data_IF_130681642629
#
_entry.id   IF_130681642629
#
_cell.length_a   1.000
_cell.length_b   1.000
_cell.length_c   1.000
_cell.angle_alpha   90.00
_cell.angle_beta   90.00
_cell.angle_gamma   90.00
#
_symmetry.space_group_name_H-M   'P 1'
#
loop_
_entity.id
_entity.type
_entity.pdbx_description
1 polymer ?
#
# COMPACT_ATOMS: atom_id res chain seq x y z
N UNK A 1 -8.97 14.18 1.82
CA UNK A 1 -8.80 13.06 3.08
C UNK A 1 -7.68 12.91 2.98
N UNK A 2 -7.18 11.97 4.27
CA UNK A 2 -6.37 11.26 4.79
C UNK A 2 -6.46 10.05 5.74
N UNK A 3 -5.96 9.19 4.72
CA UNK A 3 -6.35 7.63 5.36
C UNK A 3 -5.36 7.02 5.92
N UNK A 4 -4.94 6.99 7.06
CA UNK A 4 -3.92 6.66 7.94
C UNK A 4 -3.92 5.26 8.70
N UNK A 5 -3.05 3.77 8.17
CA UNK A 5 -3.55 2.58 8.68
C UNK A 5 -1.82 1.63 8.67
N UNK A 6 -2.43 0.10 9.26
CA UNK A 6 -1.55 -0.39 8.80
C UNK A 6 -2.11 -1.81 8.49
N UNK A 7 -1.09 -2.33 8.18
CA UNK A 7 -1.39 -4.13 6.89
C UNK A 7 -0.06 -4.75 7.09
N UNK A 8 -0.58 -6.21 7.62
CA UNK A 8 0.35 -6.74 7.44
C UNK A 8 -0.29 -8.23 5.99
N UNK A 9 0.25 -8.48 5.35
CA UNK A 9 0.07 -9.26 4.11
C UNK A 9 1.00 -10.45 3.45
N UNK A 10 1.06 -11.08 2.53
CA UNK A 10 1.50 -12.53 2.27
C UNK A 10 1.74 -12.58 0.59
N UNK A 11 3.35 -11.93 0.12
CA UNK A 11 2.82 -11.92 -1.55
C UNK A 11 2.69 -13.73 -1.83
N UNK A 12 1.99 -14.10 -2.55
CA UNK A 12 1.61 -15.45 -2.66
C UNK A 12 2.53 -16.17 -3.55
N UNK A 13 3.24 -15.27 -4.48
CA UNK A 13 4.38 -15.83 -5.79
C UNK A 13 5.37 -16.17 -5.01
N UNK A 14 5.98 -15.59 -3.66
CA UNK A 14 7.32 -16.12 -3.20
C UNK A 14 7.13 -16.29 -2.29
N UNK A 15 5.83 -16.34 -1.45
CA UNK A 15 5.50 -16.73 0.31
C UNK A 15 6.01 -16.00 0.98
N UNK A 16 6.67 -14.72 0.97
CA UNK A 16 6.98 -13.61 1.75
C UNK A 16 5.68 -12.78 1.98
N UNK A 17 6.25 -12.94 3.66
CA UNK A 17 5.34 -11.77 4.19
C UNK A 17 6.04 -10.48 4.63
N UNK A 18 4.93 -9.17 5.06
CA UNK A 18 5.12 -7.49 4.68
C UNK A 18 4.16 -7.25 5.68
N UNK A 19 4.87 -6.44 6.31
CA UNK A 19 4.25 -5.34 7.32
C UNK A 19 4.07 -3.59 6.61
N UNK A 20 3.49 -3.15 6.57
CA UNK A 20 3.21 -1.44 6.06
C UNK A 20 2.14 -0.94 6.65
N UNK A 21 2.80 0.16 7.12
CA UNK A 21 2.55 1.83 7.49
C UNK A 21 1.82 2.36 6.38
N UNK A 22 1.44 2.92 6.29
CA UNK A 22 0.25 3.54 4.91
C UNK A 22 -0.24 4.91 5.12
N UNK A 23 0.33 5.69 4.10
CA UNK A 23 -0.65 7.10 4.23
C UNK A 23 -1.98 6.87 2.76
N UNK A 24 -2.52 6.77 2.75
CA UNK A 24 -3.60 7.37 1.23
C UNK A 24 -4.21 8.93 1.61
N UNK A 25 -3.71 9.07 0.08
CA UNK A 25 -4.28 11.14 0.06
C UNK A 25 -5.25 10.88 -0.99
N UNK A 26 -6.39 10.95 -0.55
CA UNK A 26 -7.63 10.52 -1.35
C UNK A 26 -8.14 12.02 -1.74
N UNK A 27 -8.17 12.14 -3.38
CA UNK A 27 -9.46 13.46 -3.74
C UNK A 27 -10.72 13.04 -3.98
N UNK A 28 -11.23 13.87 -3.41
CA UNK A 28 -12.90 13.59 -3.93
C UNK A 28 -13.35 14.60 -4.90
N UNK A 29 -14.22 14.60 -5.72
CA UNK A 29 -14.49 15.84 -6.64
C UNK A 29 -16.04 15.15 -6.74
N UNK A 30 -17.23 16.38 -6.88
CA UNK A 30 -18.50 16.14 -7.12
C UNK A 30 -19.05 14.59 -6.16
N UNK A 31 -18.49 14.57 -4.84
CA UNK A 31 -18.73 13.29 -4.51
C UNK A 31 -17.99 12.27 -4.35
N UNK A 32 -17.58 12.14 -5.77
CA UNK A 32 -16.62 10.86 -6.87
C UNK A 32 -15.24 10.96 -6.04
N UNK A 33 -14.38 10.05 -5.92
CA UNK A 33 -13.12 9.31 -6.23
C UNK A 33 -12.68 9.70 -7.27
N UNK A 34 -11.98 11.03 -7.34
CA UNK A 34 -10.53 11.32 -8.53
C UNK A 34 -9.26 11.22 -8.29
N UNK A 35 -8.96 11.14 -7.03
CA UNK A 35 -7.49 10.25 -7.07
C UNK A 35 -7.11 9.91 -5.57
N UNK A 36 -6.57 9.03 -5.97
CA UNK A 36 -5.53 8.54 -4.66
C UNK A 36 -3.95 8.10 -5.00
N UNK A 37 -3.17 8.68 -3.80
CA UNK A 37 -1.82 8.48 -3.28
C UNK A 37 -1.62 7.90 -2.72
N UNK A 38 -1.08 6.44 -2.58
CA UNK A 38 -0.65 5.27 -1.81
C UNK A 38 1.00 6.35 -1.41
N UNK A 39 1.10 6.23 0.18
CA UNK A 39 2.22 6.30 0.44
C UNK A 39 2.57 5.39 1.73
N UNK A 40 3.66 4.36 0.94
CA UNK A 40 3.74 2.70 1.66
C UNK A 40 5.50 2.53 1.75
N UNK A 41 5.55 1.47 2.57
CA UNK A 41 7.11 0.88 2.42
C UNK A 41 7.18 0.24 0.98
N UNK A 42 7.96 0.99 0.43
CA UNK A 42 8.06 0.29 -1.07
C UNK A 42 9.19 -0.64 -0.99
N UNK A 43 10.06 -0.59 -0.53
CA UNK A 43 11.17 -1.16 0.32
C UNK A 43 10.87 -2.51 0.39
N UNK A 44 9.81 -2.81 1.74
CA UNK A 44 9.70 -4.13 2.42
C UNK A 44 9.10 -4.56 1.40
N UNK A 45 7.77 -3.75 0.24
CA UNK A 45 7.20 -4.82 -0.52
C UNK A 45 7.41 -5.24 -1.65
N UNK A 46 8.82 -4.67 -2.39
CA UNK A 46 9.67 -5.14 -3.31
C UNK A 46 10.60 -5.86 -2.72
N UNK A 47 11.20 -6.53 -1.38
CA UNK A 47 11.86 -7.48 -1.00
C UNK A 47 11.03 -8.25 -0.92
N UNK A 48 9.55 -8.43 -0.82
CA UNK A 48 8.72 -9.55 -0.74
C UNK A 48 8.13 -9.98 -1.59
N UNK A 49 8.30 -8.90 -2.95
CA UNK A 49 7.87 -9.49 -3.88
C UNK A 49 8.77 -10.34 -5.19
N UNK A 50 10.28 -9.64 -4.64
CA UNK A 50 11.45 -10.38 -5.29
C UNK A 50 12.03 -11.73 -5.78
N UNK A 51 11.44 -12.19 -6.89
CA UNK A 51 11.48 -13.54 -7.58
C UNK A 51 12.87 -14.32 -7.16
N UNK A 52 13.19 -15.23 -6.60
CA UNK A 52 14.33 -15.56 -6.83
C UNK A 52 15.15 -16.46 -8.41
#
# INVERSE_FOLDING_TARGET
>A
MLVVGFATGKVKATNRTFEDHFVYVITICNGKLKNIREYIDTQALARASEMA
#
